data_IF_248604462819
#
_entry.id   IF_248604462819
#
_cell.length_a   1.000
_cell.length_b   1.000
_cell.length_c   1.000
_cell.angle_alpha   90.00
_cell.angle_beta   90.00
_cell.angle_gamma   90.00
#
_symmetry.space_group_name_H-M   'P 1'
#
loop_
_entity.id
_entity.type
_entity.pdbx_description
1 polymer ?
#
# COMPACT_ATOMS: atom_id res chain seq x y z
N UNK A 1 -0.23 37.62 -0.68
CA UNK A 1 0.40 36.69 0.41
C UNK A 1 -0.46 35.92 0.70
N UNK A 2 -0.99 34.89 0.11
CA UNK A 2 -2.15 33.54 0.35
C UNK A 2 -1.09 33.26 1.74
N UNK A 3 -2.28 33.08 2.80
CA UNK A 3 -2.41 32.23 3.71
C UNK A 3 -2.17 30.66 3.24
N UNK A 4 -0.77 30.43 3.44
CA UNK A 4 -0.16 28.82 3.02
C UNK A 4 -0.68 27.96 4.27
N UNK A 5 -1.61 27.74 4.04
CA UNK A 5 -2.35 26.80 5.41
C UNK A 5 -1.85 25.32 4.87
N UNK A 6 -0.85 24.51 5.42
CA UNK A 6 -0.29 23.51 4.68
C UNK A 6 -1.18 22.24 5.92
N UNK A 7 -2.00 21.52 4.78
CA UNK A 7 -2.83 20.51 5.64
C UNK A 7 -1.68 19.38 5.55
N UNK A 8 -1.33 18.77 7.03
CA UNK A 8 -1.05 17.45 7.04
C UNK A 8 -1.58 16.26 7.42
N UNK A 9 -1.39 15.62 5.88
CA UNK A 9 -2.23 14.01 5.97
C UNK A 9 -1.33 12.99 6.55
N UNK A 10 -1.49 12.23 7.25
CA UNK A 10 -0.53 11.05 7.53
C UNK A 10 -1.07 9.91 6.48
N UNK A 11 -0.12 9.53 5.95
CA UNK A 11 -0.28 8.42 4.80
C UNK A 11 0.95 7.09 5.41
N UNK A 12 0.70 5.98 4.91
CA UNK A 12 1.22 4.75 4.38
C UNK A 12 2.08 4.96 2.78
N UNK A 13 3.19 4.90 3.12
CA UNK A 13 4.11 4.46 1.50
C UNK A 13 4.29 3.36 1.45
N UNK A 14 4.52 2.64 -0.21
CA UNK A 14 5.10 1.77 -0.44
C UNK A 14 5.76 2.02 -2.02
N UNK A 15 6.84 1.54 -2.54
CA UNK A 15 7.45 1.17 -3.61
C UNK A 15 7.03 0.13 -4.66
N UNK A 16 6.44 -0.12 -5.80
CA UNK A 16 6.02 -0.44 -6.84
C UNK A 16 6.28 -0.72 -7.75
N UNK A 17 6.04 -1.82 -8.40
CA UNK A 17 6.31 -1.95 -9.87
C UNK A 17 5.40 -2.54 -10.88
N UNK A 18 5.90 -2.71 -12.41
CA UNK A 18 4.48 -2.28 -13.24
C UNK A 18 3.69 -3.57 -12.76
N UNK A 19 3.92 -4.72 -12.28
CA UNK A 19 3.04 -5.40 -11.97
C UNK A 19 2.23 -5.85 -10.88
N UNK A 20 2.75 -5.15 -9.90
CA UNK A 20 1.49 -4.95 -8.92
C UNK A 20 0.54 -5.02 -8.57
N UNK A 21 -0.30 -3.66 -9.20
CA UNK A 21 -1.42 -3.45 -8.98
C UNK A 21 -2.00 -4.50 -10.37
N UNK A 22 -1.87 -5.40 -11.30
CA UNK A 22 -2.26 -6.57 -12.11
C UNK A 22 -2.33 -7.57 -10.63
N UNK A 23 -1.63 -8.09 -10.06
CA UNK A 23 -0.82 -9.29 -9.33
C UNK A 23 -1.80 -8.97 -7.74
N UNK A 24 -1.80 -7.69 -7.52
CA UNK A 24 -3.26 -7.66 -6.45
C UNK A 24 -4.72 -7.60 -7.11
N UNK A 25 -4.44 -7.67 -8.34
CA UNK A 25 -6.46 -7.06 -8.76
C UNK A 25 -6.86 -5.68 -8.34
N UNK A 26 -5.78 -5.33 -8.13
CA UNK A 26 -6.28 -3.33 -7.68
C UNK A 26 -6.98 -2.57 -8.99
N UNK A 27 -8.42 -2.25 -8.79
CA UNK A 27 -8.86 -1.71 -10.35
C UNK A 27 -8.00 0.40 -10.03
N UNK A 28 -8.32 0.58 -10.96
CA UNK A 28 -7.83 2.17 -11.10
C UNK A 28 -9.27 2.75 -10.95
N UNK A 29 -9.64 3.68 -10.55
CA UNK A 29 -10.75 4.60 -10.54
C UNK A 29 -10.68 5.46 -11.04
N UNK A 30 -9.55 6.56 -11.15
CA UNK A 30 -9.29 7.78 -11.58
C UNK A 30 -7.65 7.49 -12.64
N UNK A 31 -7.41 8.19 -14.14
CA UNK A 31 -6.25 8.04 -14.21
C UNK A 31 -5.45 6.55 -15.09
N UNK A 32 -4.68 6.68 -14.75
CA UNK A 32 -3.09 5.24 -15.19
C UNK A 32 -1.89 5.14 -13.92
N UNK A 33 -1.65 4.08 -15.09
CA UNK A 33 -0.08 3.27 -13.81
C UNK A 33 0.57 4.41 -13.85
N UNK A 34 1.93 4.48 -13.88
CA UNK A 34 2.89 5.72 -13.94
C UNK A 34 3.69 5.82 -14.98
N UNK A 35 3.24 7.07 -16.25
CA UNK A 35 4.40 7.04 -17.52
C UNK A 35 5.52 7.35 -17.24
N UNK A 36 6.51 7.63 -16.42
CA UNK A 36 7.77 7.58 -16.00
C UNK A 36 8.33 6.21 -15.03
N UNK A 37 8.82 5.59 -15.71
CA UNK A 37 9.12 4.11 -15.05
C UNK A 37 10.79 4.08 -14.51
N UNK A 38 11.29 5.32 -13.61
CA UNK A 38 12.64 5.25 -13.08
C UNK A 38 12.31 6.16 -11.59
N UNK A 39 13.29 5.92 -10.86
CA UNK A 39 13.45 6.21 -9.64
C UNK A 39 13.51 7.57 -9.53
N UNK A 40 13.51 8.73 -10.50
CA UNK A 40 13.31 10.05 -10.41
C UNK A 40 12.10 10.56 -11.06
N UNK A 41 10.63 9.38 -10.94
CA UNK A 41 9.36 9.78 -11.43
C UNK A 41 9.38 10.80 -10.37
N UNK A 42 8.73 11.87 -10.47
CA UNK A 42 7.85 12.48 -10.03
C UNK A 42 6.19 12.22 -9.99
N UNK A 43 5.91 10.94 -10.13
CA UNK A 43 4.71 10.52 -10.31
C UNK A 43 4.04 10.01 -9.41
N UNK A 44 3.30 9.95 -8.57
CA UNK A 44 2.65 8.90 -7.20
C UNK A 44 1.01 8.19 -7.79
N UNK A 45 1.05 7.69 -7.32
CA UNK A 45 -0.60 6.79 -7.49
C UNK A 45 -0.80 6.85 -6.00
N UNK A 46 -2.12 7.07 -5.56
CA UNK A 46 -3.25 7.16 -4.16
C UNK A 46 -4.32 6.33 -4.45
N UNK A 47 -4.71 6.17 -3.17
CA UNK A 47 -6.25 5.28 -2.93
C UNK A 47 -6.51 6.58 -2.66
N UNK A 48 -8.16 5.66 -3.53
CA UNK A 48 -9.73 6.86 -3.36
C UNK A 48 -10.27 7.80 -1.79
N UNK A 49 -9.05 6.82 -0.71
CA UNK A 49 -9.29 7.53 0.38
C UNK A 49 -8.74 8.73 0.58
N UNK A 50 -7.30 8.62 -0.01
CA UNK A 50 -6.52 10.18 0.01
C UNK A 50 -6.56 10.79 -1.10
N UNK A 51 -7.34 10.24 -1.64
CA UNK A 51 -7.72 11.25 -3.21
C UNK A 51 -8.95 12.08 -2.48
N UNK A 52 -10.45 11.66 -2.30
CA UNK A 52 -11.25 11.95 -1.75
C UNK A 52 -10.77 13.36 -0.11
N UNK A 53 -10.14 12.86 0.58
CA UNK A 53 -9.78 13.69 1.48
C UNK A 53 -9.19 15.16 0.84
N UNK A 54 -8.16 14.83 0.26
CA UNK A 54 -7.41 15.81 -0.88
C UNK A 54 -8.22 16.57 -1.94
N UNK A 55 -9.31 16.23 -2.56
CA UNK A 55 -10.30 16.66 -3.43
C UNK A 55 -11.12 17.75 -2.48
N UNK A 56 -11.52 17.35 -1.27
CA UNK A 56 -12.52 18.15 -0.16
C UNK A 56 -11.78 19.23 0.15
N UNK A 57 -10.38 19.09 0.56
CA UNK A 57 -9.81 19.81 1.03
C UNK A 57 -8.87 21.08 0.04
N UNK A 58 -8.73 20.51 -0.83
CA UNK A 58 -8.38 21.38 -2.09
C UNK A 58 -9.13 21.64 -3.05
N UNK A 59 -10.38 21.53 -2.63
CA UNK A 59 -12.09 22.05 -2.70
C UNK A 59 -11.52 21.51 -4.79
N UNK A 60 -10.82 20.80 -5.00
CA UNK A 60 -10.53 20.21 -6.12
C UNK A 60 -11.81 19.89 -7.20
N UNK A 61 -12.45 20.74 -8.17
CA UNK A 61 -13.46 20.39 -9.21
C UNK A 61 -13.22 19.10 -9.80
N UNK A 62 -12.33 18.61 -10.63
CA UNK A 62 -11.67 18.31 -11.53
C UNK A 62 -11.07 16.32 -11.06
N UNK A 63 -11.42 16.37 -10.06
CA UNK A 63 -10.40 15.13 -9.53
C UNK A 63 -9.14 15.14 -8.65
N UNK A 64 -8.60 14.61 -8.54
CA UNK A 64 -7.18 14.29 -8.09
C UNK A 64 -5.70 14.38 -8.31
N UNK A 65 -6.43 13.39 -9.94
CA UNK A 65 -5.16 13.49 -11.24
C UNK A 65 -4.92 14.26 -11.61
N UNK A 66 -3.41 14.70 -11.72
CA UNK A 66 -2.56 15.94 -12.45
C UNK A 66 -2.48 16.80 -11.42
N UNK A 67 -3.07 16.95 -10.34
CA UNK A 67 -2.78 17.83 -9.34
C UNK A 67 -1.48 17.71 -8.61
N UNK A 68 -1.08 18.37 -7.71
CA UNK A 68 0.67 18.49 -7.37
C UNK A 68 0.72 18.59 -6.14
N UNK A 69 1.30 17.30 -5.56
CA UNK A 69 1.86 17.62 -3.65
C UNK A 69 2.75 17.84 -3.21
N UNK A 70 2.90 18.05 -1.77
CA UNK A 70 4.28 18.18 -1.26
C UNK A 70 4.28 16.71 -0.48
N UNK A 71 4.91 15.62 -0.90
CA UNK A 71 5.39 14.26 0.05
C UNK A 71 6.54 14.39 0.71
N UNK A 72 6.91 14.64 2.12
CA UNK A 72 7.65 14.95 2.93
C UNK A 72 8.84 13.73 3.01
N UNK A 73 8.40 12.79 2.06
CA UNK A 73 9.50 11.59 2.20
C UNK A 73 9.88 11.67 1.42
N UNK A 74 9.69 12.16 0.45
CA UNK A 74 10.22 11.95 -1.13
C UNK A 74 10.35 13.35 -1.98
N UNK A 75 10.35 14.41 -1.46
CA UNK A 75 10.10 15.86 -1.73
C UNK A 75 10.94 16.58 -1.21
N UNK A 76 12.18 17.59 -1.37
CA UNK A 76 12.77 18.43 -0.95
C UNK A 76 11.65 19.61 -0.40
N UNK A 77 11.78 20.69 0.23
CA UNK A 77 10.87 21.75 0.91
C UNK A 77 10.18 22.54 -0.79
N UNK A 78 10.84 22.58 -1.81
CA UNK A 78 10.46 23.15 -2.74
C UNK A 78 9.84 22.17 -4.13
N UNK A 79 10.34 20.81 -3.87
CA UNK A 79 9.58 20.14 -4.74
C UNK A 79 7.97 19.13 -4.68
N UNK A 80 7.50 18.58 -5.21
CA UNK A 80 6.21 18.62 -5.79
C UNK A 80 5.77 16.81 -6.07
N UNK A 81 5.08 16.37 -6.28
CA UNK A 81 4.83 14.87 -7.27
C UNK A 81 3.35 15.42 -7.56
N UNK A 82 2.95 14.76 -8.97
CA UNK A 82 2.31 14.85 -9.58
C UNK A 82 1.60 13.25 -9.21
N UNK A 83 -0.03 13.36 -8.84
CA UNK A 83 -0.71 12.74 -8.90
C UNK A 83 -1.46 11.87 -10.13
N UNK A 84 -0.62 10.53 -10.78
CA UNK A 84 -1.05 10.52 -12.16
C UNK A 84 -2.23 9.11 -12.07
N UNK A 85 -2.56 8.64 -10.55
CA UNK A 85 -3.62 7.86 -10.39
C UNK A 85 -3.98 7.76 -9.23
N UNK A 86 -5.41 7.38 -9.65
CA UNK A 86 -5.79 7.29 -8.29
C UNK A 86 -6.50 5.44 -7.75
N UNK A 87 -6.18 4.61 -7.13
CA UNK A 87 -6.75 3.15 -7.03
C UNK A 87 -7.75 2.75 -6.12
N UNK A 88 -8.41 2.20 -5.86
CA UNK A 88 -9.73 1.52 -5.22
C UNK A 88 -8.69 1.26 -3.67
N UNK A 89 -9.04 1.05 -2.74
CA UNK A 89 -8.80 1.44 -1.26
C UNK A 89 -8.34 -0.28 -1.29
N UNK A 90 -6.98 -0.34 -0.74
CA UNK A 90 -6.34 -1.57 -0.44
C UNK A 90 -6.06 -1.84 0.98
N UNK A 91 -6.60 -2.82 1.64
CA UNK A 91 -6.25 -3.31 3.37
C UNK A 91 -5.14 -4.03 3.36
N UNK A 92 -4.23 -3.42 3.88
CA UNK A 92 -2.34 -3.41 4.14
C UNK A 92 -2.96 -4.23 5.60
N UNK A 93 -3.54 -3.69 6.84
CA UNK A 93 -3.56 -4.35 8.06
C UNK A 93 -4.74 -5.04 8.80
N UNK A 94 -4.71 -5.07 9.89
CA UNK A 94 -6.63 -5.53 10.50
C UNK A 94 -7.53 -4.65 10.65
N UNK A 95 -8.44 -4.78 10.16
CA UNK A 95 -10.07 -4.25 10.72
C UNK A 95 -9.77 -3.47 12.04
N UNK A 96 -9.62 -2.74 12.65
CA UNK A 96 -9.92 -2.06 14.55
C UNK A 96 -11.17 -1.84 14.11
N UNK A 97 -11.75 -2.36 15.25
CA UNK A 97 -13.31 -2.33 15.51
C UNK A 97 -13.40 -0.97 16.17
N UNK A 98 -12.68 -0.03 16.56
CA UNK A 98 -12.67 1.24 16.51
C UNK A 98 -12.93 2.22 15.70
N UNK A 99 -12.50 1.77 13.81
CA UNK A 99 -12.75 2.46 13.16
C UNK A 99 -13.08 2.33 12.04
N UNK A 100 -14.09 1.18 12.34
CA UNK A 100 -14.34 0.23 11.03
C UNK A 100 -14.71 0.62 9.61
N UNK A 101 -15.19 2.15 9.67
CA UNK A 101 -15.43 2.44 8.23
C UNK A 101 -15.22 3.39 7.39
N UNK A 102 -14.25 4.29 8.10
CA UNK A 102 -13.97 5.63 7.67
C UNK A 102 -12.22 6.41 7.59
N UNK A 103 -11.26 5.55 8.50
CA UNK A 103 -9.76 6.02 8.28
C UNK A 103 -9.30 4.70 8.28
N UNK A 104 -9.32 3.76 7.17
CA UNK A 104 -7.90 3.09 6.68
C UNK A 104 -6.83 4.39 6.28
N UNK A 105 -5.86 4.39 7.12
CA UNK A 105 -4.69 5.03 6.67
C UNK A 105 -4.67 5.11 5.09
N UNK A 106 -4.09 6.34 4.89
CA UNK A 106 -3.97 6.70 3.21
C UNK A 106 -2.96 6.23 2.61
N UNK A 107 -3.01 5.78 1.49
CA UNK A 107 -1.78 4.68 0.69
C UNK A 107 -1.06 5.66 -0.35
N UNK A 108 0.02 6.01 0.13
CA UNK A 108 0.90 6.35 -1.29
C UNK A 108 1.47 5.32 -1.87
N UNK A 109 1.63 5.65 -3.68
CA UNK A 109 2.56 4.28 -3.95
C UNK A 109 3.14 5.15 -4.98
N UNK A 110 5.12 4.67 -4.80
CA UNK A 110 5.57 5.27 -5.84
C UNK A 110 6.57 4.24 -6.68
N UNK A 111 6.69 4.91 -7.97
CA UNK A 111 7.45 3.98 -8.61
C UNK A 111 8.61 3.61 -8.16
N UNK A 112 9.07 2.04 -8.14
CA UNK A 112 10.37 2.08 -7.48
C UNK A 112 10.54 0.47 -7.43
N UNK A 113 11.99 -0.02 -7.29
CA UNK A 113 12.19 -1.65 -7.10
C UNK A 113 11.77 -1.81 -5.64
N UNK A 114 10.98 -2.15 -4.96
CA UNK A 114 10.89 -3.27 -3.81
C UNK A 114 11.66 -3.53 -3.14
N UNK A 115 12.99 -2.95 -2.25
CA UNK A 115 14.40 -3.29 -2.28
C UNK A 115 13.98 -4.61 -0.66
N UNK A 116 13.03 -4.76 -0.40
CA UNK A 116 13.03 -5.49 1.15
C UNK A 116 11.81 -6.91 0.87
N UNK A 117 11.00 -6.82 -0.44
CA UNK A 117 10.08 -7.70 -0.11
C UNK A 117 9.69 -8.28 -1.69
N UNK A 118 9.62 -9.27 -1.87
CA UNK A 118 8.73 -9.72 -3.37
C UNK A 118 7.97 -10.39 -3.52
N UNK A 119 6.89 -9.99 -3.98
CA UNK A 119 5.13 -11.20 -3.82
C UNK A 119 5.40 -12.09 -4.99
N UNK A 120 5.33 -13.29 -4.84
CA UNK A 120 4.97 -13.96 -5.82
C UNK A 120 3.54 -14.45 -5.84
N UNK A 121 2.84 -14.69 -6.97
CA UNK A 121 1.52 -15.05 -7.20
C UNK A 121 1.50 -16.70 -7.27
N UNK A 122 1.18 -17.79 -6.92
CA UNK A 122 0.94 -18.97 -7.25
C UNK A 122 -0.25 -19.14 -7.91
N UNK A 123 -0.19 -20.20 -8.98
CA UNK A 123 -1.63 -20.80 -9.34
C UNK A 123 -2.16 -21.90 -8.35
N UNK A 124 -1.38 -22.44 -7.49
CA UNK A 124 -1.26 -23.52 -6.52
C UNK A 124 -0.37 -23.33 -5.42
N UNK A 125 -0.79 -23.05 -3.93
CA UNK A 125 0.46 -22.63 -3.24
C UNK A 125 0.23 -24.08 -2.39
N UNK A 126 1.42 -24.62 -2.00
CA UNK A 126 1.66 -26.05 -1.34
C UNK A 126 2.77 -25.29 -0.31
N UNK A 127 3.37 -26.03 0.83
CA UNK A 127 4.47 -26.29 0.93
C UNK A 127 5.68 -26.63 0.44
N UNK A 128 5.62 -27.36 -0.35
CA UNK A 128 6.40 -27.92 -1.99
C UNK A 128 7.02 -26.39 -2.64
N UNK A 129 5.74 -25.60 -2.85
CA UNK A 129 6.36 -24.63 -3.44
C UNK A 129 6.80 -23.69 -2.88
N UNK A 130 6.46 -23.40 -2.05
CA UNK A 130 7.10 -22.12 -0.90
C UNK A 130 8.59 -23.09 -0.54
N UNK A 131 8.29 -23.76 -0.18
CA UNK A 131 10.15 -24.59 -0.24
C UNK A 131 10.96 -24.53 -1.33
N UNK A 132 10.61 -25.52 -2.32
CA UNK A 132 10.86 -24.94 -3.99
C UNK A 132 11.47 -23.53 -3.91
N UNK A 133 10.80 -22.31 -4.15
CA UNK A 133 10.70 -20.57 -3.92
C UNK A 133 11.72 -20.35 -3.58
N UNK A 134 11.92 -20.98 -1.78
CA UNK A 134 13.05 -20.43 -0.86
C UNK A 134 14.28 -21.00 -1.59
N UNK A 135 14.41 -22.49 -1.43
CA UNK A 135 15.64 -22.92 -1.82
C UNK A 135 15.97 -22.48 -3.66
N UNK A 136 15.46 -21.92 -4.53
CA UNK A 136 15.61 -21.56 -5.62
C UNK A 136 15.98 -19.54 -5.34
N UNK A 137 15.52 -18.85 -4.52
CA UNK A 137 16.12 -17.72 -4.10
C UNK A 137 17.35 -17.79 -3.61
N UNK A 138 17.22 -18.60 -2.42
CA UNK A 138 18.59 -18.59 -2.23
C UNK A 138 19.92 -19.11 -2.92
N UNK A 139 19.26 -19.70 -3.59
CA UNK A 139 20.60 -20.18 -4.21
C UNK A 139 21.12 -19.02 -5.65
N UNK A 140 20.38 -18.22 -5.78
CA UNK A 140 20.67 -17.22 -6.47
C UNK A 140 21.35 -15.52 -4.85
N UNK A 141 20.99 -15.49 -4.05
CA UNK A 141 21.34 -14.95 -3.04
C UNK A 141 21.87 -15.76 -2.23
N UNK A 142 22.92 -16.29 -2.13
CA UNK A 142 23.84 -17.84 -0.89
C UNK A 142 24.32 -16.57 0.16
N UNK A 143 24.58 -15.39 0.34
CA UNK A 143 25.19 -14.84 1.37
C UNK A 143 24.66 -14.09 2.08
N UNK A 144 22.66 -14.23 1.62
CA UNK A 144 21.67 -13.43 2.45
C UNK A 144 20.66 -14.51 2.86
N UNK A 145 20.04 -14.48 3.95
CA UNK A 145 18.88 -15.29 4.41
C UNK A 145 17.63 -14.60 3.82
N UNK A 146 17.24 -15.68 3.19
CA UNK A 146 15.86 -15.68 2.45
C UNK A 146 14.92 -16.34 3.42
N UNK A 147 13.95 -15.67 3.41
CA UNK A 147 12.67 -16.31 4.44
C UNK A 147 11.36 -16.19 3.24
N UNK A 148 10.70 -16.47 3.20
CA UNK A 148 9.21 -16.86 2.44
C UNK A 148 8.36 -16.85 3.46
N UNK A 149 7.20 -16.26 3.56
CA UNK A 149 5.68 -16.30 3.57
C UNK A 149 4.97 -16.68 2.90
N UNK A 150 4.09 -17.21 3.51
CA UNK A 150 2.24 -17.19 2.82
C UNK A 150 1.98 -16.00 3.08
N UNK A 151 1.19 -15.30 2.44
CA UNK A 151 0.30 -14.25 2.47
C UNK A 151 -0.95 -14.18 3.26
N UNK A 152 -1.31 -14.92 3.28
CA UNK A 152 -2.54 -15.19 3.63
C UNK A 152 -2.67 -15.72 4.89
N UNK A 153 -1.16 -16.79 5.56
CA UNK A 153 -1.21 -17.15 6.48
C UNK A 153 -0.85 -16.49 7.51
N UNK A 154 -0.03 -14.98 7.36
CA UNK A 154 0.20 -14.00 8.18
C UNK A 154 -0.44 -13.38 8.18
N UNK A 155 -1.73 -12.69 6.82
CA UNK A 155 -2.73 -11.86 7.36
C UNK A 155 -3.66 -12.71 8.37
N UNK A 156 -3.80 -13.94 8.02
CA UNK A 156 -4.85 -14.61 9.34
C UNK A 156 -4.13 -14.76 10.93
N UNK A 157 -2.79 -14.57 10.78
CA UNK A 157 -2.61 -14.74 12.04
C UNK A 157 -2.49 -13.83 12.67
N UNK A 158 -2.63 -12.03 12.39
CA UNK A 158 -3.01 -10.44 12.63
C UNK A 158 -3.95 -11.02 12.81
N UNK A 159 -4.96 -11.42 12.93
CA UNK A 159 -6.46 -11.76 13.12
C UNK A 159 -6.79 -12.74 14.20
N UNK A 160 -6.01 -13.98 14.37
CA UNK A 160 -5.96 -14.49 15.49
C UNK A 160 -5.76 -14.28 16.75
N UNK A 161 -4.49 -12.95 17.03
CA UNK A 161 -4.97 -12.41 18.56
C UNK A 161 -6.21 -11.83 18.97
N UNK A 162 -7.01 -11.21 17.65
CA UNK A 162 -8.41 -10.49 18.12
C UNK A 162 -9.63 -11.50 18.35
N UNK A 163 -9.70 -12.56 17.16
CA UNK A 163 -10.75 -13.76 17.76
C UNK A 163 -10.00 -14.63 19.12
N UNK A 164 -9.28 -14.40 19.26
CA UNK A 164 -8.89 -14.96 20.79
C UNK A 164 -9.60 -14.07 22.00
N UNK A 165 -9.38 -12.82 21.86
CA UNK A 165 -9.81 -12.03 22.56
C UNK A 165 -11.30 -11.87 22.56
N UNK A 166 -11.72 -11.99 21.89
CA UNK A 166 -13.52 -12.35 21.39
C UNK A 166 -13.67 -13.55 21.71
N UNK A 167 -13.11 -14.88 22.03
CA UNK A 167 -13.41 -16.03 22.49
C UNK A 167 -13.39 -16.00 23.82
N UNK A 168 -12.42 -15.29 24.50
CA UNK A 168 -12.23 -15.02 25.60
C UNK A 168 -13.48 -14.51 26.49
N UNK A 169 -13.91 -13.28 25.71
CA UNK A 169 -14.86 -12.49 26.48
C UNK A 169 -16.44 -13.87 26.38
N UNK A 170 -16.75 -14.73 25.47
CA UNK A 170 -18.09 -15.22 24.90
C UNK A 170 -17.72 -16.34 26.43
N UNK A 171 -16.46 -16.82 26.86
CA UNK A 171 -16.40 -17.87 28.07
C UNK A 171 -16.47 -17.43 29.02
N UNK A 172 -15.67 -15.85 29.65
CA UNK A 172 -16.00 -14.94 30.57
C UNK A 172 -17.61 -14.80 31.03
N UNK A 173 -18.30 -14.64 30.17
CA UNK A 173 -19.63 -14.50 30.24
C UNK A 173 -20.78 -15.07 30.60
N UNK A 174 -20.55 -16.43 30.83
CA UNK A 174 -21.32 -17.72 31.00
C UNK A 174 -21.73 -17.15 32.70
#
# INVERSE_FOLDING_TARGET
>A
PGDKSTIQIIHDAGGVDDNYFKMMDVEFVEGSFFTERNDSSRQIIIDENLANKLVKLGHWKDGAVGKRVWVSSHCDEDETMTICGVVKNVRYGTISTSNADTNATPFVYFYGRANRCMLVKFNDLTEKSLSDLKDKVQSLYPNNEVTVYDYESEFKAQYASQLNYRNGFLVAGI
#
